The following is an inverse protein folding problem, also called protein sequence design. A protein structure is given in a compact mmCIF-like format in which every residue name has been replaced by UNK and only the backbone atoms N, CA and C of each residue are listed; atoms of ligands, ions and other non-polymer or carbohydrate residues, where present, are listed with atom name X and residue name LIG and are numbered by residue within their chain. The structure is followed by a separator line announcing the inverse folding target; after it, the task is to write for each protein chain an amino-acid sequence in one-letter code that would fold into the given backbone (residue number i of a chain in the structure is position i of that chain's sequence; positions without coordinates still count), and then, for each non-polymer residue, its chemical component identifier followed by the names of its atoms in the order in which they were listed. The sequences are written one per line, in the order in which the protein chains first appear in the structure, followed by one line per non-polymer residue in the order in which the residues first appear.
data_IF_955789821798
#
_entry.id   IF_955789821798
#
_cell.length_a   1.000
_cell.length_b   1.000
_cell.length_c   1.000
_cell.angle_alpha   90.00
_cell.angle_beta   90.00
_cell.angle_gamma   90.00
#
_symmetry.space_group_name_H-M   'P 1'
#
loop_
_entity.id
_entity.type
_entity.pdbx_description
1 polymer ?
#
# COMPACT_ATOMS: atom_id res chain seq x y z
N UNK A 1 -2.67 -45.53 43.14
CA UNK A 1 -1.46 -45.07 42.56
C UNK A 1 -1.59 -45.08 41.29
N UNK A 2 -1.96 -43.72 40.46
CA UNK A 2 -2.42 -43.15 38.57
C UNK A 2 -2.47 -41.90 38.81
N UNK A 3 -1.25 -41.39 38.04
CA UNK A 3 -0.94 -39.49 37.95
C UNK A 3 -0.53 -40.53 36.64
N UNK A 4 -0.73 -39.64 35.38
CA UNK A 4 0.21 -39.69 34.09
C UNK A 4 -1.00 -39.84 32.94
N UNK A 5 -1.13 -39.23 31.94
CA UNK A 5 -0.56 -38.16 31.46
C UNK A 5 -1.79 -37.11 30.79
N UNK A 6 -1.90 -35.31 31.58
CA UNK A 6 -2.50 -34.72 31.02
C UNK A 6 -1.55 -34.23 30.10
N UNK A 7 -0.87 -33.87 29.09
CA UNK A 7 -0.52 -32.68 27.89
C UNK A 7 -0.42 -33.54 26.41
N UNK A 8 -0.60 -33.20 25.74
CA UNK A 8 -0.72 -32.80 24.19
C UNK A 8 -1.42 -31.92 23.61
N UNK A 9 -1.97 -31.32 24.14
CA UNK A 9 -2.65 -30.18 23.58
C UNK A 9 -1.60 -29.60 23.00
N UNK A 10 -0.72 -29.70 21.59
CA UNK A 10 -0.09 -29.02 20.19
C UNK A 10 -0.76 -29.42 19.58
N UNK A 11 -1.93 -28.43 18.80
CA UNK A 11 -2.58 -27.79 17.79
C UNK A 11 -0.79 -27.76 16.95
N UNK A 12 -0.39 -28.94 16.19
CA UNK A 12 0.30 -27.87 15.11
C UNK A 12 -0.30 -27.33 14.01
N UNK A 13 0.03 -25.74 14.37
CA UNK A 13 -0.28 -24.79 13.36
C UNK A 13 0.54 -25.10 12.46
N UNK A 14 -0.03 -25.91 10.58
CA UNK A 14 0.78 -25.60 9.78
C UNK A 14 0.82 -24.31 9.56
N UNK A 15 2.05 -23.72 9.63
CA UNK A 15 2.38 -22.59 8.37
C UNK A 15 2.62 -22.65 7.39
N UNK A 16 1.28 -22.26 6.67
CA UNK A 16 1.37 -22.68 5.31
C UNK A 16 2.13 -21.16 4.86
N UNK A 17 3.58 -21.87 4.24
CA UNK A 17 4.45 -20.73 3.49
C UNK A 17 3.18 -20.67 2.19
N UNK A 18 3.24 -19.13 2.06
CA UNK A 18 2.48 -18.72 0.46
C UNK A 18 3.60 -19.39 -0.36
N UNK A 19 3.27 -20.43 -1.48
CA UNK A 19 3.84 -20.75 -2.66
C UNK A 19 3.76 -19.44 -3.41
N UNK A 20 4.73 -18.70 -3.93
CA UNK A 20 4.96 -17.85 -4.93
C UNK A 20 4.77 -18.63 -5.72
N UNK A 21 3.79 -18.63 -7.13
CA UNK A 21 3.93 -18.97 -8.23
C UNK A 21 4.13 -18.02 -9.24
N UNK A 22 5.79 -18.59 -9.54
CA UNK A 22 6.07 -17.12 -10.48
C UNK A 22 5.35 -17.32 -11.79
N UNK A 23 4.72 -16.49 -12.20
CA UNK A 23 3.64 -16.29 -13.47
C UNK A 23 4.34 -15.91 -14.28
N UNK A 24 4.77 -16.47 -15.24
CA UNK A 24 5.35 -16.40 -16.74
C UNK A 24 4.04 -16.22 -17.65
N UNK A 25 3.89 -14.34 -17.56
CA UNK A 25 2.74 -14.79 -19.11
C UNK A 25 3.66 -14.33 -19.99
N UNK A 26 3.57 -14.02 -21.63
CA UNK A 26 3.98 -13.83 -22.34
C UNK A 26 3.41 -12.41 -22.77
N UNK A 27 4.14 -11.45 -23.41
CA UNK A 27 4.10 -9.97 -23.68
C UNK A 27 2.54 -10.02 -24.69
N UNK A 28 2.06 -8.84 -24.62
CA UNK A 28 0.87 -8.89 -25.37
C UNK A 28 1.29 -8.86 -27.19
N UNK A 29 0.94 -9.43 -27.66
CA UNK A 29 1.00 -9.69 -29.26
C UNK A 29 0.59 -7.89 -29.90
N UNK A 30 0.12 -7.43 -29.77
CA UNK A 30 -0.40 -6.20 -30.04
C UNK A 30 0.75 -4.85 -29.96
N UNK A 31 1.15 -4.04 -30.74
CA UNK A 31 2.29 -2.78 -30.48
C UNK A 31 1.85 -2.13 -29.20
N UNK A 32 2.29 -2.82 -28.16
CA UNK A 32 2.13 -1.41 -26.99
C UNK A 32 3.37 -0.08 -26.92
N UNK A 33 2.72 0.81 -26.71
CA UNK A 33 3.83 1.77 -26.07
C UNK A 33 3.56 1.92 -24.46
N UNK A 34 4.80 2.48 -23.63
CA UNK A 34 4.30 3.22 -22.61
C UNK A 34 3.90 4.25 -22.98
N UNK A 35 3.10 5.22 -22.14
CA UNK A 35 2.67 6.23 -21.87
C UNK A 35 3.92 7.54 -21.46
N UNK A 36 3.46 8.48 -21.93
CA UNK A 36 4.77 9.51 -21.56
C UNK A 36 4.04 10.20 -20.63
N UNK A 37 4.98 10.58 -19.51
CA UNK A 37 4.34 11.62 -18.28
C UNK A 37 3.73 12.68 -18.42
N UNK A 38 3.66 13.42 -19.80
CA UNK A 38 3.16 14.49 -20.10
C UNK A 38 1.20 14.11 -20.48
N UNK A 39 1.37 12.99 -20.89
CA UNK A 39 -0.32 12.11 -21.30
C UNK A 39 -1.16 12.45 -20.00
N UNK A 40 -2.30 12.21 -20.29
CA UNK A 40 -3.12 12.84 -19.30
C UNK A 40 -3.16 11.85 -18.34
N UNK A 41 -3.44 11.88 -17.12
CA UNK A 41 -3.12 10.85 -15.98
C UNK A 41 -4.78 10.01 -15.53
N UNK A 42 -5.02 9.17 -15.57
CA UNK A 42 -6.38 8.63 -14.64
C UNK A 42 -6.41 8.68 -13.24
N UNK A 43 -5.35 8.72 -12.80
CA UNK A 43 -4.60 8.32 -11.54
C UNK A 43 -3.15 8.65 -11.07
N UNK A 44 -2.51 9.29 -9.71
CA UNK A 44 -1.65 9.37 -9.51
C UNK A 44 -1.23 8.17 -7.98
N UNK A 45 -0.44 7.26 -7.92
CA UNK A 45 -0.05 6.37 -7.15
C UNK A 45 1.25 6.91 -5.74
N UNK A 46 0.65 6.31 -4.82
CA UNK A 46 1.57 6.84 -3.80
C UNK A 46 1.82 5.77 -2.63
N UNK A 47 2.54 5.62 -2.09
CA UNK A 47 2.88 4.49 -0.48
C UNK A 47 3.02 5.58 0.31
N UNK A 48 2.16 4.75 1.68
CA UNK A 48 2.48 5.67 3.09
C UNK A 48 2.86 4.85 4.02
N UNK A 49 3.96 4.30 3.74
CA UNK A 49 4.76 3.58 5.01
C UNK A 49 6.26 3.75 5.33
N UNK A 50 6.20 4.20 6.51
CA UNK A 50 7.70 4.80 6.93
C UNK A 50 8.69 4.15 6.69
N UNK A 51 8.59 2.74 6.12
CA UNK A 51 9.58 2.31 6.13
C UNK A 51 10.95 1.95 6.27
N UNK A 52 12.10 1.94 6.25
CA UNK A 52 13.43 2.61 6.71
C UNK A 52 13.53 3.96 6.88
N UNK A 53 12.68 4.61 6.10
CA UNK A 53 13.42 6.13 5.82
C UNK A 53 12.59 7.61 6.97
N UNK A 54 12.08 7.15 7.90
CA UNK A 54 11.85 7.66 9.36
C UNK A 54 9.96 8.36 8.66
N UNK A 55 10.12 9.42 9.50
CA UNK A 55 8.69 10.32 9.55
C UNK A 55 8.98 11.89 8.55
N UNK A 56 9.97 11.97 7.55
CA UNK A 56 10.17 13.47 6.82
C UNK A 56 9.31 13.47 5.71
N UNK A 57 9.29 12.56 5.44
CA UNK A 57 8.47 12.31 3.91
C UNK A 57 6.75 12.65 4.23
N UNK A 58 6.13 12.45 5.13
CA UNK A 58 4.72 12.95 5.47
C UNK A 58 3.98 14.28 5.20
N UNK A 59 5.29 15.19 5.37
CA UNK A 59 4.83 16.75 5.04
C UNK A 59 5.17 16.69 3.76
N UNK A 60 6.04 16.27 2.68
CA UNK A 60 6.10 16.38 1.39
C UNK A 60 4.89 15.71 0.77
N UNK A 61 5.03 13.95 0.81
CA UNK A 61 3.31 13.48 0.26
C UNK A 61 2.09 14.33 0.52
N UNK A 62 1.76 14.74 1.88
CA UNK A 62 1.00 15.77 2.04
C UNK A 62 0.78 16.94 1.40
N UNK A 63 1.67 17.63 0.75
CA UNK A 63 1.41 18.47 -0.20
C UNK A 63 1.51 17.86 -1.56
N UNK A 64 1.95 17.16 -2.01
CA UNK A 64 1.53 15.98 -3.29
C UNK A 64 0.10 15.57 -3.06
N UNK A 65 -0.50 14.94 -1.92
CA UNK A 65 -1.77 14.45 -2.52
C UNK A 65 -2.64 15.88 -2.28
N UNK A 66 -2.57 17.27 -1.61
CA UNK A 66 -2.85 18.52 -1.70
C UNK A 66 -3.44 18.97 -3.06
N UNK A 67 -2.26 18.71 -3.74
CA UNK A 67 -1.78 19.30 -5.39
C UNK A 67 -2.76 18.07 -6.25
N UNK A 68 -2.07 17.04 -6.42
CA UNK A 68 -2.66 15.59 -7.32
C UNK A 68 -4.16 15.75 -7.01
N UNK A 69 -4.72 15.52 -5.45
CA UNK A 69 -6.11 15.32 -6.16
C UNK A 69 -7.14 16.93 -6.50
N UNK A 70 -6.61 17.86 -6.74
CA UNK A 70 -7.16 18.70 -7.88
C UNK A 70 -7.09 18.29 -9.34
N UNK A 71 -6.42 17.45 -9.66
CA UNK A 71 -6.26 16.84 -11.03
C UNK A 71 -6.74 15.64 -11.43
N UNK A 72 -6.41 14.99 -10.54
CA UNK A 72 -6.75 13.51 -10.39
C UNK A 72 -6.93 12.52 -9.35
N UNK A 73 -7.12 11.82 -9.69
CA UNK A 73 -7.59 10.49 -8.47
C UNK A 73 -6.26 9.99 -7.74
N UNK A 74 -6.50 10.41 -6.51
CA UNK A 74 -4.75 9.65 -5.77
C UNK A 74 -5.21 8.62 -5.60
N UNK A 75 -4.27 7.70 -5.50
CA UNK A 75 -4.22 6.24 -4.60
C UNK A 75 -2.77 6.01 -3.72
N UNK A 76 -3.11 5.85 -2.68
CA UNK A 76 -3.02 5.84 -1.57
C UNK A 76 -2.31 4.27 -0.97
N UNK A 77 -1.14 4.03 -1.27
CA UNK A 77 -1.09 1.85 -0.87
C UNK A 77 -0.32 2.17 0.33
N UNK A 78 -1.35 1.15 1.31
CA UNK A 78 -1.37 1.33 2.52
C UNK A 78 -0.96 -0.02 2.92
N UNK A 79 -0.15 -0.71 4.15
CA UNK A 79 0.30 -2.06 4.73
C UNK A 79 -0.68 -2.29 5.58
N UNK A 80 -1.76 -1.83 5.95
CA UNK A 80 -3.03 -2.75 6.46
C UNK A 80 -3.77 -1.30 6.57
N UNK A 81 -5.34 -1.68 7.21
CA UNK A 81 -6.44 -0.66 7.29
C UNK A 81 -5.65 0.05 8.51
N UNK A 82 -5.25 0.04 9.39
CA UNK A 82 -4.48 0.70 10.30
C UNK A 82 -3.59 1.83 9.83
N UNK A 83 -2.75 1.35 9.22
CA UNK A 83 -1.88 2.46 8.08
C UNK A 83 -2.63 3.12 7.17
N UNK A 84 -3.72 3.09 6.82
CA UNK A 84 -4.96 4.06 5.96
C UNK A 84 -5.47 4.96 6.92
N UNK A 85 -5.80 4.37 8.15
CA UNK A 85 -6.66 5.19 9.30
C UNK A 85 -5.52 6.67 9.15
N UNK A 86 -4.54 5.77 9.66
CA UNK A 86 -3.49 6.62 10.16
C UNK A 86 -2.86 8.28 9.21
N UNK A 87 -2.97 7.52 7.80
CA UNK A 87 -2.68 8.49 6.93
C UNK A 87 -4.23 9.70 6.79
N UNK A 88 -4.95 8.82 6.94
CA UNK A 88 -6.66 9.97 6.62
C UNK A 88 -6.24 10.86 7.66
N UNK A 89 -6.56 10.43 8.75
CA UNK A 89 -6.46 11.32 10.39
C UNK A 89 -5.28 12.36 10.02
N UNK A 90 -3.68 11.97 9.35
CA UNK A 90 -2.66 12.78 9.43
C UNK A 90 -3.22 14.07 8.16
N UNK A 91 -3.89 13.46 7.25
CA UNK A 91 -4.31 14.69 6.16
C UNK A 91 -5.00 15.28 6.41
N UNK A 92 -6.17 14.72 7.16
CA UNK A 92 -7.22 15.43 7.76
C UNK A 92 -6.77 16.53 8.99
N UNK A 93 -6.13 16.11 9.44
CA UNK A 93 -5.02 17.31 10.41
C UNK A 93 -4.46 18.08 9.85
N UNK A 94 -3.89 18.17 8.24
CA UNK A 94 -3.37 18.99 7.70
C UNK A 94 -4.13 19.92 6.76
N UNK A 95 -5.55 19.50 7.10
CA UNK A 95 -7.10 20.37 6.06
C UNK A 95 -6.71 20.04 4.80
N UNK A 96 -5.93 18.42 4.25
CA UNK A 96 -6.12 18.22 3.06
C UNK A 96 -7.64 17.84 3.03
N UNK A 97 -8.74 17.88 2.06
CA UNK A 97 -10.05 17.41 1.79
C UNK A 97 -9.68 15.66 1.13
N UNK A 98 -10.17 14.87 2.47
CA UNK A 98 -9.87 13.29 2.06
C UNK A 98 -10.74 13.07 1.54
N UNK A 99 -12.46 13.94 1.42
CA UNK A 99 -13.56 13.33 0.70
C UNK A 99 -13.86 12.99 -0.16
N UNK A 100 -12.57 13.81 -1.57
CA UNK A 100 -12.90 13.51 -2.69
C UNK A 100 -11.46 13.46 -3.72
N UNK A 101 -11.52 12.79 -4.66
CA UNK A 101 -9.78 11.96 -5.22
C UNK A 101 -9.12 11.45 -4.67
N UNK A 102 -9.42 10.54 -3.70
CA UNK A 102 -8.60 9.99 -2.79
C UNK A 102 -9.01 8.61 -2.65
N UNK A 103 -8.34 7.71 -3.12
CA UNK A 103 -8.26 6.23 -2.44
C UNK A 103 -7.66 5.59 -2.06
N UNK A 104 -8.02 4.50 -0.92
CA UNK A 104 -7.16 3.94 -0.18
C UNK A 104 -6.87 1.88 -0.32
N UNK A 105 -5.49 1.73 -1.06
CA UNK A 105 -5.63 0.29 -1.56
C UNK A 105 -4.51 -0.20 -0.40
N UNK A 106 -5.15 -1.28 0.13
CA UNK A 106 -4.25 -2.12 1.14
C UNK A 106 -3.47 -3.46 0.29
N UNK A 107 -2.13 -2.75 0.37
CA UNK A 107 -1.32 -3.82 -0.43
C UNK A 107 0.18 -4.02 0.62
N UNK A 108 0.50 -5.02 0.57
CA UNK A 108 2.13 -4.96 0.96
C UNK A 108 3.22 -4.58 0.41
N UNK A 109 3.46 -3.21 1.03
CA UNK A 109 4.89 -2.83 0.80
C UNK A 109 6.02 -2.38 1.50
N UNK A 110 7.34 -1.89 1.61
CA UNK A 110 8.07 -1.58 2.60
C UNK A 110 9.08 -0.40 2.40
N UNK A 111 8.80 0.40 1.53
CA UNK A 111 9.20 1.50 1.30
C UNK A 111 8.13 2.42 0.41
N UNK A 112 8.27 3.94 0.69
CA UNK A 112 8.11 5.22 -0.03
C UNK A 112 8.28 5.16 -1.34
N UNK A 113 8.91 4.69 -1.61
CA UNK A 113 9.22 4.62 -3.36
C UNK A 113 8.61 3.93 -4.27
N UNK A 114 7.02 4.26 -4.61
CA UNK A 114 6.59 3.75 -5.74
C UNK A 114 7.01 3.75 -7.19
N UNK A 115 7.46 4.58 -7.03
CA UNK A 115 8.29 4.92 -8.71
C UNK A 115 9.25 3.79 -8.74
N UNK A 116 10.03 3.20 -7.99
CA UNK A 116 11.09 1.81 -8.33
C UNK A 116 10.05 0.13 -8.38
#
# INVERSE_FOLDING_TARGET
MNTKLLSCFITAFISITSLSAQVFTTPPEIPVRTMAEWEELQALVITWNPGGSGNAWRNILTEIVRAAREECKVIIVCSSQNTATAAENYLTSKNVDVSSNIEYLIASNNSIWVRD
#
